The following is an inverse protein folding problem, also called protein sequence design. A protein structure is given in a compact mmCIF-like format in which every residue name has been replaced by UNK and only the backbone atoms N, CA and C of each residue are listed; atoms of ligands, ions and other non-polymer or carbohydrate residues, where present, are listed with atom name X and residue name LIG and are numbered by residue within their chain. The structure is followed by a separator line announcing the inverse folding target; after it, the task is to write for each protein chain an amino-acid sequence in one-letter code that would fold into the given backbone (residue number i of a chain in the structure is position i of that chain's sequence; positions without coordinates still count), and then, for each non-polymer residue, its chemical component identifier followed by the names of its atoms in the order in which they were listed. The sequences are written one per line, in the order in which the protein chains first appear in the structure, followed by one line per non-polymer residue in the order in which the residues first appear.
data_IF_192045668138
#
_entry.id   IF_192045668138
#
_cell.length_a   1.000
_cell.length_b   1.000
_cell.length_c   1.000
_cell.angle_alpha   90.00
_cell.angle_beta   90.00
_cell.angle_gamma   90.00
#
_symmetry.space_group_name_H-M   'P 1'
#
loop_
_entity.id
_entity.type
_entity.pdbx_description
1 polymer ?
#
# COMPACT_ATOMS: atom_id res chain seq x y z
N UNK A 1 27.10 -8.21 32.72
CA UNK A 1 26.97 -8.00 30.81
C UNK A 1 25.81 -7.68 30.43
N UNK A 2 25.58 -6.65 29.86
CA UNK A 2 24.31 -6.06 30.18
C UNK A 2 22.95 -6.41 29.56
N UNK A 3 21.73 -6.06 30.35
CA UNK A 3 20.27 -5.85 30.21
C UNK A 3 20.36 -4.85 28.41
N UNK A 4 21.16 -4.39 27.84
CA UNK A 4 21.01 -3.37 26.97
C UNK A 4 21.08 -4.12 25.53
N UNK A 5 21.63 -4.94 25.54
CA UNK A 5 21.89 -6.36 24.39
C UNK A 5 20.57 -7.25 24.53
N UNK A 6 19.95 -7.10 24.53
CA UNK A 6 18.61 -7.59 24.64
C UNK A 6 17.65 -6.78 24.33
N UNK A 7 17.52 -5.45 24.61
CA UNK A 7 16.77 -4.62 23.99
C UNK A 7 16.93 -4.01 22.69
N UNK A 8 18.16 -4.72 22.42
CA UNK A 8 18.81 -4.02 20.80
C UNK A 8 17.67 -5.32 19.91
N UNK A 9 17.18 -6.18 20.64
CA UNK A 9 16.87 -7.64 19.42
C UNK A 9 15.42 -7.55 19.57
N UNK A 10 15.04 -6.19 20.40
CA UNK A 10 13.37 -6.08 20.31
C UNK A 10 13.03 -4.60 19.66
N UNK A 11 13.94 -3.78 19.56
CA UNK A 11 14.19 -3.10 18.64
C UNK A 11 14.68 -2.97 17.29
N UNK A 12 15.59 -3.92 16.90
CA UNK A 12 15.83 -4.76 15.52
C UNK A 12 14.95 -5.23 14.38
N UNK A 13 14.03 -4.18 13.88
CA UNK A 13 12.45 -4.68 13.37
C UNK A 13 13.06 -5.41 12.50
N UNK A 14 11.97 -6.66 12.56
CA UNK A 14 12.17 -7.94 11.48
C UNK A 14 11.75 -6.76 10.32
N UNK A 15 12.02 -6.85 9.60
CA UNK A 15 11.41 -5.99 8.13
C UNK A 15 9.95 -7.44 8.10
N UNK A 16 8.79 -6.68 7.94
CA UNK A 16 7.67 -7.22 8.32
C UNK A 16 7.47 -7.92 6.85
N UNK A 17 7.89 -7.47 5.98
CA UNK A 17 7.77 -7.72 4.28
C UNK A 17 8.80 -7.38 3.90
N UNK A 18 9.08 -8.70 3.31
CA UNK A 18 10.41 -8.56 2.29
C UNK A 18 10.50 -7.77 0.77
N UNK A 19 10.57 -6.43 0.82
CA UNK A 19 10.90 -5.19 0.28
C UNK A 19 11.38 -5.29 -0.55
N UNK A 20 10.94 -5.25 -2.05
CA UNK A 20 11.86 -5.33 -2.91
C UNK A 20 13.74 -4.00 -3.59
N UNK A 21 14.27 -4.68 -4.11
CA UNK A 21 15.40 -3.72 -4.21
C UNK A 21 15.06 -2.30 -5.73
N UNK A 22 14.05 -2.77 -6.50
CA UNK A 22 13.91 -2.16 -7.78
C UNK A 22 12.47 -1.73 -7.43
N UNK A 23 12.37 -0.68 -7.05
CA UNK A 23 11.21 0.05 -6.93
C UNK A 23 10.45 1.32 -7.88
N UNK A 24 9.85 1.29 -9.18
CA UNK A 24 9.29 2.66 -9.90
C UNK A 24 9.00 3.69 -8.52
N UNK A 25 9.65 4.40 -8.20
CA UNK A 25 9.10 5.25 -7.41
C UNK A 25 8.44 6.59 -8.36
N UNK A 26 7.39 6.86 -7.61
CA UNK A 26 6.49 7.96 -8.47
C UNK A 26 6.39 9.33 -7.35
N UNK A 27 6.77 10.49 -7.83
CA UNK A 27 6.39 11.46 -6.64
C UNK A 27 5.10 12.17 -6.86
N UNK A 28 4.35 11.98 -5.44
CA UNK A 28 2.76 12.57 -5.64
C UNK A 28 2.56 13.85 -4.47
N UNK A 29 2.03 14.69 -5.37
CA UNK A 29 1.45 15.87 -4.82
C UNK A 29 0.46 15.64 -3.52
N UNK A 30 -0.62 14.90 -3.66
CA UNK A 30 -1.69 14.48 -2.63
C UNK A 30 -1.50 13.58 -2.37
N UNK A 31 -1.18 12.67 -1.59
CA UNK A 31 -1.54 11.19 -1.21
C UNK A 31 -2.07 10.87 0.11
N UNK A 32 -3.34 10.33 0.50
CA UNK A 32 -4.22 10.29 1.64
C UNK A 32 -4.31 8.68 2.06
N UNK A 33 -3.77 8.66 2.65
CA UNK A 33 -4.19 7.30 3.56
C UNK A 33 -5.36 7.17 4.65
N UNK A 34 -6.27 6.75 4.85
CA UNK A 34 -7.20 6.67 5.50
C UNK A 34 -7.30 4.95 5.92
N UNK A 35 -8.04 5.03 7.22
CA UNK A 35 -8.21 3.21 7.88
C UNK A 35 -9.48 3.24 7.97
N UNK A 36 -10.65 2.63 7.42
CA UNK A 36 -12.10 2.32 8.25
C UNK A 36 -11.49 0.99 8.98
N UNK A 37 -12.17 0.46 9.85
CA UNK A 37 -12.63 -1.08 10.33
C UNK A 37 -14.12 -1.26 9.61
N UNK A 38 -14.49 -2.32 8.93
CA UNK A 38 -15.26 -2.85 8.55
C UNK A 38 -16.25 -3.34 9.44
N UNK A 39 -15.72 -4.06 10.55
CA UNK A 39 -16.56 -4.74 11.29
C UNK A 39 -15.87 -4.21 13.06
N UNK A 40 -17.11 -3.58 13.79
CA UNK A 40 -16.43 -3.51 15.24
C UNK A 40 -15.56 -5.04 16.04
N UNK A 41 -16.44 -6.11 15.56
CA UNK A 41 -16.08 -7.09 16.44
C UNK A 41 -15.30 -7.90 15.94
N UNK A 42 -14.43 -7.05 14.70
CA UNK A 42 -12.87 -8.12 13.64
C UNK A 42 -12.32 -7.06 13.70
N UNK A 43 -11.24 -8.13 13.80
CA UNK A 43 -9.62 -6.65 13.51
C UNK A 43 -9.53 -6.34 11.46
N UNK A 44 -10.69 -6.67 10.75
CA UNK A 44 -10.73 -6.37 9.61
C UNK A 44 -10.83 -4.87 9.17
N UNK A 45 -10.14 -4.50 8.53
CA UNK A 45 -9.24 -2.82 7.91
C UNK A 45 -9.71 -2.56 6.45
N UNK A 46 -10.48 -1.65 5.82
CA UNK A 46 -10.42 -1.28 5.14
C UNK A 46 -9.91 -0.06 5.05
N UNK A 47 -8.60 -0.47 3.90
CA UNK A 47 -7.59 0.89 3.33
C UNK A 47 -7.94 1.88 2.78
N UNK A 48 -8.28 3.03 2.96
CA UNK A 48 -8.76 4.30 1.56
C UNK A 48 -7.83 4.99 1.15
N UNK A 49 -7.42 5.07 -0.10
CA UNK A 49 -6.45 5.70 -0.21
C UNK A 49 -6.77 6.93 -1.16
N UNK A 50 -6.22 8.07 -1.24
CA UNK A 50 -6.69 8.83 -2.00
C UNK A 50 -5.75 9.40 -2.96
N UNK A 51 -5.43 9.37 -4.30
CA UNK A 51 -4.51 9.40 -5.18
C UNK A 51 -5.01 10.30 -6.33
N UNK A 52 -4.21 11.31 -7.18
CA UNK A 52 -4.20 11.80 -8.14
C UNK A 52 -4.24 10.91 -9.51
N UNK A 53 -5.09 10.80 -10.68
CA UNK A 53 -5.36 10.11 -11.92
C UNK A 53 -4.00 9.22 -12.17
N UNK A 54 -2.95 10.88 -12.19
CA UNK A 54 -1.44 10.00 -13.01
C UNK A 54 -0.86 9.32 -12.51
N UNK A 55 -1.33 9.05 -10.72
CA UNK A 55 -0.32 8.10 -9.85
C UNK A 55 -1.28 6.95 -10.23
N UNK A 56 -2.62 6.60 -10.04
CA UNK A 56 -3.22 5.58 -10.12
C UNK A 56 -2.87 4.92 -11.45
N UNK A 57 -2.63 5.76 -12.68
CA UNK A 57 -2.58 5.25 -14.12
C UNK A 57 -1.30 4.57 -13.76
N UNK A 58 -0.32 5.09 -13.05
CA UNK A 58 1.01 3.87 -13.04
C UNK A 58 0.60 2.78 -12.44
N UNK A 59 -0.28 2.93 -11.27
CA UNK A 59 -0.17 1.99 -10.30
C UNK A 59 -1.08 0.67 -11.03
N UNK A 60 -2.02 1.17 -12.02
CA UNK A 60 -2.91 0.37 -12.67
C UNK A 60 -2.00 -0.62 -13.73
N UNK A 61 -1.30 -0.25 -14.69
CA UNK A 61 0.06 -0.48 -15.50
C UNK A 61 1.09 -1.46 -15.46
N UNK A 62 1.22 -1.61 -13.80
CA UNK A 62 2.24 -2.20 -13.12
C UNK A 62 2.55 -3.43 -13.08
N UNK A 63 3.48 -3.76 -14.00
CA UNK A 63 4.24 -5.40 -13.64
C UNK A 63 5.08 -5.36 -12.56
N UNK A 64 5.67 -4.25 -12.10
CA UNK A 64 6.68 -4.05 -10.74
C UNK A 64 5.91 -3.13 -9.34
N UNK A 65 7.04 -3.66 -8.80
CA UNK A 65 6.60 -2.31 -7.59
C UNK A 65 6.73 -1.21 -7.82
N UNK A 66 5.80 -0.42 -7.17
CA UNK A 66 5.22 1.27 -7.33
C UNK A 66 4.96 1.61 -6.23
N UNK A 67 5.86 2.82 -5.68
CA UNK A 67 6.02 3.25 -4.37
C UNK A 67 5.41 4.58 -4.77
N UNK A 68 4.09 5.26 -4.80
CA UNK A 68 3.66 6.86 -4.51
C UNK A 68 4.37 7.42 -3.56
N UNK A 69 5.01 8.22 -3.36
CA UNK A 69 5.93 8.88 -2.51
C UNK A 69 5.35 10.40 -2.74
N UNK A 70 4.71 10.89 -1.61
CA UNK A 70 4.39 12.19 -1.53
C UNK A 70 5.19 13.25 -0.81
N UNK A 71 5.30 14.30 -0.79
CA UNK A 71 5.73 15.62 -0.19
C UNK A 71 5.70 15.32 1.23
N UNK A 72 3.87 15.09 1.87
CA UNK A 72 4.02 15.36 2.94
C UNK A 72 2.81 13.89 3.46
N UNK A 73 3.29 12.76 4.48
CA UNK A 73 2.08 11.89 5.28
C UNK A 73 3.27 10.83 4.88
N UNK A 74 2.35 9.79 4.61
CA UNK A 74 2.81 8.24 4.51
C UNK A 74 2.88 7.85 3.12
N UNK A 75 4.10 7.29 3.04
CA UNK A 75 4.34 6.98 1.17
C UNK A 75 3.48 5.34 1.08
N UNK A 76 2.99 4.99 -0.46
CA UNK A 76 2.02 3.79 -0.60
C UNK A 76 2.86 2.97 -1.31
N UNK A 77 3.39 1.89 -1.15
CA UNK A 77 3.91 1.00 -1.97
C UNK A 77 3.05 -0.33 -2.56
N UNK A 78 2.47 -0.31 -3.83
CA UNK A 78 1.99 -1.23 -4.73
C UNK A 78 3.12 -2.79 -4.71
N UNK A 79 3.27 -3.95 -4.17
CA UNK A 79 3.99 -4.59 -4.24
C UNK A 79 3.55 -5.36 -4.92
N UNK A 80 3.67 -6.89 -6.13
CA UNK A 80 3.56 -7.39 -6.94
C UNK A 80 3.42 -9.20 -5.66
N UNK A 81 2.69 -10.12 -5.38
CA UNK A 81 3.05 -11.19 -4.43
C UNK A 81 1.92 -12.28 -4.96
N UNK A 82 2.95 -13.17 -4.76
CA UNK A 82 2.05 -14.44 -4.95
C UNK A 82 0.85 -15.22 -4.23
N UNK A 83 0.21 -14.81 -2.98
CA UNK A 83 -0.36 -15.41 -2.16
C UNK A 83 -0.71 -13.97 -1.76
N UNK A 84 -2.20 -14.33 -1.39
CA UNK A 84 -3.14 -13.47 -0.45
C UNK A 84 -2.77 -12.74 0.79
N UNK A 85 -2.62 -11.37 0.87
CA UNK A 85 -2.05 -10.84 2.16
C UNK A 85 -2.68 -9.43 2.87
N UNK A 86 -2.94 -9.05 3.78
CA UNK A 86 -3.47 -8.00 4.40
C UNK A 86 -2.73 -6.68 3.87
N UNK A 87 -3.01 -5.35 3.64
CA UNK A 87 -2.38 -4.57 3.69
C UNK A 87 -2.01 -4.27 5.11
N UNK A 88 -0.77 -3.55 4.83
CA UNK A 88 0.69 -3.55 6.34
C UNK A 88 1.12 -1.75 6.28
N UNK A 89 1.39 -1.48 7.55
CA UNK A 89 1.84 -0.31 8.33
C UNK A 89 3.18 -0.26 8.09
N UNK A 90 4.23 -0.17 7.57
CA UNK A 90 5.83 -0.40 7.93
C UNK A 90 6.26 1.39 8.85
N UNK A 91 6.61 1.33 9.53
CA UNK A 91 7.03 2.82 10.49
C UNK A 91 7.93 3.53 9.33
N UNK A 92 9.15 3.03 8.50
CA UNK A 92 10.23 3.45 7.55
C UNK A 92 9.34 3.44 5.86
N UNK A 93 8.62 2.41 5.50
CA UNK A 93 8.33 2.11 4.32
C UNK A 93 7.04 3.11 4.40
N UNK A 94 6.11 2.86 5.07
CA UNK A 94 4.49 3.50 4.80
C UNK A 94 3.86 2.22 4.94
N UNK A 95 2.53 2.24 3.96
CA UNK A 95 1.66 1.32 3.27
C UNK A 95 2.23 0.54 2.43
N UNK A 96 2.29 -0.92 2.58
CA UNK A 96 2.83 -1.65 1.62
C UNK A 96 1.56 -2.44 1.44
N UNK A 97 1.06 -2.23 0.16
CA UNK A 97 -0.41 -3.10 -0.44
C UNK A 97 0.27 -4.00 -1.30
N UNK A 98 -0.25 -5.05 -0.92
CA UNK A 98 -0.12 -6.50 -1.64
C UNK A 98 -1.25 -6.63 -3.00
N UNK A 99 -0.19 -6.63 -4.25
CA UNK A 99 -1.17 -6.77 -5.33
C UNK A 99 -1.11 -8.39 -5.75
N UNK A 100 -2.10 -9.22 -5.69
CA UNK A 100 -1.81 -10.28 -6.16
C UNK A 100 -2.21 -10.25 -7.85
N UNK A 101 -2.53 -11.42 -8.24
CA UNK A 101 -3.07 -11.65 -10.10
C UNK A 101 -4.20 -11.26 -9.83
N UNK A 102 -4.81 -11.56 -9.11
CA UNK A 102 -6.04 -10.82 -8.90
C UNK A 102 -6.40 -9.36 -8.81
N UNK A 103 -6.15 -8.96 -7.58
CA UNK A 103 -5.88 -7.55 -7.76
C UNK A 103 -4.92 -6.46 -9.04
N UNK A 104 -4.07 -7.18 -9.80
CA UNK A 104 -3.37 -6.62 -10.57
C UNK A 104 -4.62 -6.67 -11.62
N UNK A 105 -5.40 -7.44 -12.35
CA UNK A 105 -6.08 -7.82 -13.23
C UNK A 105 -7.48 -6.97 -12.62
N UNK A 106 -8.32 -6.68 -11.39
CA UNK A 106 -8.66 -5.39 -10.99
C UNK A 106 -8.45 -4.07 -11.43
N UNK A 107 -7.24 -3.81 -10.78
CA UNK A 107 -6.61 -2.52 -11.12
C UNK A 107 -6.65 -2.13 -12.49
N UNK A 108 -6.38 -2.98 -13.78
CA UNK A 108 -6.19 -3.04 -14.78
C UNK A 108 -7.55 -2.62 -15.86
N UNK A 109 -8.89 -3.33 -15.57
CA UNK A 109 -9.63 -3.22 -15.58
C UNK A 109 -10.83 -2.55 -15.23
N UNK A 110 -10.20 -1.76 -14.32
CA UNK A 110 -11.11 -0.57 -13.84
C UNK A 110 -10.75 0.95 -14.71
N UNK A 111 -11.65 1.97 -14.96
CA UNK A 111 -11.65 3.28 -16.10
C UNK A 111 -10.66 3.63 -15.30
N UNK A 112 -9.71 4.28 -16.31
CA UNK A 112 -9.03 5.46 -16.14
C UNK A 112 -9.28 7.19 -15.98
N UNK A 113 -10.08 7.24 -14.71
CA UNK A 113 -10.95 8.25 -14.24
C UNK A 113 -10.94 8.74 -12.89
N UNK A 114 -11.39 9.80 -12.63
CA UNK A 114 -12.00 10.30 -11.65
C UNK A 114 -13.08 9.67 -10.73
N UNK A 115 -13.03 8.85 -9.74
CA UNK A 115 -13.93 8.14 -9.25
C UNK A 115 -14.10 7.30 -7.85
N UNK A 116 -14.34 6.61 -7.11
CA UNK A 116 -13.99 5.76 -6.25
C UNK A 116 -14.02 4.77 -6.78
N UNK A 117 -13.48 3.78 -6.52
CA UNK A 117 -12.82 2.02 -6.55
C UNK A 117 -12.66 1.28 -5.51
N UNK A 118 -13.43 0.47 -5.16
CA UNK A 118 -13.08 -1.04 -4.38
C UNK A 118 -12.18 -1.87 -5.01
N UNK A 119 -11.31 -2.34 -4.68
CA UNK A 119 -10.73 -3.60 -5.14
C UNK A 119 -11.36 -4.67 -3.86
N UNK A 120 -12.40 -5.60 -4.72
CA UNK A 120 -12.58 -7.18 -3.91
C UNK A 120 -11.68 -8.05 -3.26
N UNK A 121 -10.54 -7.76 -3.89
CA UNK A 121 -9.19 -9.12 -4.07
C UNK A 121 -8.25 -8.60 -2.75
N UNK A 122 -8.33 -7.27 -2.30
CA UNK A 122 -7.30 -6.93 -1.26
C UNK A 122 -8.71 -6.05 -0.56
N UNK A 123 -8.47 -5.67 0.73
CA UNK A 123 -9.21 -4.69 1.65
C UNK A 123 -8.76 -3.42 1.50
N UNK A 124 -8.41 -2.45 -0.26
CA UNK A 124 -8.47 -1.27 -0.62
C UNK A 124 -9.48 -0.77 -1.03
N UNK A 125 -10.04 0.18 -1.44
CA UNK A 125 -10.50 1.43 -1.64
C UNK A 125 -9.60 2.46 -2.38
N UNK A 126 -9.85 2.84 -3.59
CA UNK A 126 -9.01 4.12 -4.40
C UNK A 126 -10.10 4.85 -4.39
N UNK A 127 -9.78 6.03 -4.15
CA UNK A 127 -9.99 7.72 -4.42
C UNK A 127 -9.57 8.55 -5.19
N UNK A 128 -9.94 7.79 -6.39
CA UNK A 128 -9.31 8.97 -8.18
C UNK A 128 -9.24 10.33 -7.88
N UNK A 129 -8.46 11.15 -7.71
CA UNK A 129 -8.63 12.52 -7.97
C UNK A 129 -8.46 12.84 -9.59
N UNK A 130 -8.95 13.57 -9.60
CA UNK A 130 -8.77 14.57 -10.79
C UNK A 130 -8.26 16.31 -11.11
#
# INVERSE_FOLDING_TARGET
MGFMEALRAFFGGEKLVDYPEDVDTVPVRNLEVRVANLDPDTDEKLIIIALPLAAFERVARADAPVRLAPTEGRAVTFVPVRADADPALDPNLGWIIPVTGATAAELRSMPLMPGEYELTSVHVALVVEG
#
